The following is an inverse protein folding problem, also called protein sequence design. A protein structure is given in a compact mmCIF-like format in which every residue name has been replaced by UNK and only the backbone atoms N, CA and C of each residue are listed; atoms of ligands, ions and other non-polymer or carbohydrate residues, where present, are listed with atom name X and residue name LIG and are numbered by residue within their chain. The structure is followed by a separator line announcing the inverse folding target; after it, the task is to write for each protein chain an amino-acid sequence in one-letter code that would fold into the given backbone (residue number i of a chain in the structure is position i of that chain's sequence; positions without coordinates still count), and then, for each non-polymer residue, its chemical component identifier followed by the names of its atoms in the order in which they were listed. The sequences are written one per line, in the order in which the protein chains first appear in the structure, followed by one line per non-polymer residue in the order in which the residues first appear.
data_IF_142250933091
#
_entry.id   IF_142250933091
#
_cell.length_a   1.000
_cell.length_b   1.000
_cell.length_c   1.000
_cell.angle_alpha   90.00
_cell.angle_beta   90.00
_cell.angle_gamma   90.00
#
_symmetry.space_group_name_H-M   'P 1'
#
loop_
_entity.id
_entity.type
_entity.pdbx_description
1 polymer ?
#
# COMPACT_ATOMS: atom_id res chain seq x y z
N UNK A 1 -11.96 -23.29 -17.75
CA UNK A 1 -12.33 -21.74 -17.74
C UNK A 1 -13.12 -21.69 -16.17
N UNK A 2 -12.42 -20.98 -15.41
CA UNK A 2 -13.25 -20.63 -14.08
C UNK A 2 -14.49 -20.84 -13.96
N UNK A 3 -15.41 -20.54 -13.32
CA UNK A 3 -16.62 -19.97 -13.20
C UNK A 3 -16.45 -18.82 -12.95
N UNK A 4 -17.81 -17.95 -13.66
CA UNK A 4 -17.28 -16.58 -13.45
C UNK A 4 -18.53 -16.04 -11.85
N UNK A 5 -19.26 -17.05 -11.62
CA UNK A 5 -19.91 -16.82 -10.42
C UNK A 5 -19.18 -16.42 -9.16
N UNK A 6 -17.97 -17.86 -9.34
CA UNK A 6 -17.00 -18.11 -8.34
C UNK A 6 -15.67 -16.68 -8.42
N UNK A 7 -15.66 -16.47 -9.20
CA UNK A 7 -14.67 -15.17 -10.00
C UNK A 7 -15.10 -14.41 -8.98
N UNK A 8 -16.62 -13.54 -9.18
CA UNK A 8 -17.08 -12.74 -9.04
C UNK A 8 -16.88 -12.94 -7.13
N UNK A 9 -17.58 -13.92 -6.63
CA UNK A 9 -17.54 -13.97 -5.41
C UNK A 9 -16.29 -13.94 -4.75
N UNK A 10 -15.12 -14.83 -5.32
CA UNK A 10 -13.73 -14.21 -4.75
C UNK A 10 -13.71 -12.60 -4.65
N UNK A 11 -13.94 -11.85 -5.74
CA UNK A 11 -13.70 -10.54 -5.82
C UNK A 11 -14.44 -10.06 -4.65
N UNK A 12 -16.02 -9.81 -4.41
CA UNK A 12 -16.42 -9.32 -3.43
C UNK A 12 -15.66 -9.98 -1.97
N UNK A 13 -15.49 -11.13 -1.62
CA UNK A 13 -14.61 -11.38 -0.63
C UNK A 13 -13.21 -10.55 -0.07
N UNK A 14 -12.41 -10.49 -1.51
CA UNK A 14 -11.45 -9.65 -1.13
C UNK A 14 -11.83 -8.15 -0.42
N UNK A 15 -12.22 -7.27 -1.51
CA UNK A 15 -12.95 -6.07 -0.76
C UNK A 15 -13.80 -6.36 0.56
N UNK A 16 -14.26 -6.88 0.87
CA UNK A 16 -15.10 -7.40 2.32
C UNK A 16 -14.06 -7.11 3.23
N UNK A 17 -12.97 -8.31 3.15
CA UNK A 17 -11.52 -8.54 3.88
C UNK A 17 -10.89 -7.25 4.04
N UNK A 18 -10.83 -6.62 2.65
CA UNK A 18 -9.71 -5.59 2.91
C UNK A 18 -10.35 -4.22 3.61
N UNK A 19 -11.74 -4.24 3.58
CA UNK A 19 -12.25 -3.01 4.48
C UNK A 19 -12.26 -3.25 5.72
N UNK A 20 -12.50 -4.70 6.01
CA UNK A 20 -12.55 -5.16 7.52
C UNK A 20 -10.77 -4.87 8.53
N UNK A 21 -9.85 -5.32 7.23
CA UNK A 21 -8.54 -5.41 7.56
C UNK A 21 -8.14 -3.63 8.05
N UNK A 22 -8.99 -2.47 7.01
CA UNK A 22 -8.29 -1.57 7.26
C UNK A 22 -8.89 -1.19 8.01
N UNK A 23 -10.40 -1.71 8.66
CA UNK A 23 -11.43 -0.82 10.10
C UNK A 23 -10.37 -1.30 11.01
N UNK A 24 -10.20 -2.60 11.03
CA UNK A 24 -9.27 -3.22 12.26
C UNK A 24 -8.33 -2.60 12.84
N UNK A 25 -7.49 -2.36 11.95
CA UNK A 25 -6.03 -1.55 11.74
C UNK A 25 -6.35 0.00 12.57
N UNK A 26 -7.85 0.75 12.26
CA UNK A 26 -7.94 1.75 12.52
C UNK A 26 -8.04 1.70 14.33
N UNK A 27 -8.54 0.60 14.14
CA UNK A 27 -8.86 0.00 15.72
C UNK A 27 -7.88 -0.42 16.53
N UNK A 28 -6.82 -0.76 16.28
CA UNK A 28 -5.55 -1.08 17.20
C UNK A 28 -5.28 0.08 18.27
N UNK A 29 -5.46 1.03 18.15
CA UNK A 29 -4.85 2.42 19.26
C UNK A 29 -6.16 2.40 20.37
N UNK A 30 -7.24 1.67 20.52
CA UNK A 30 -7.85 1.54 21.29
C UNK A 30 -7.89 0.05 21.78
N UNK A 31 -7.27 -0.47 21.57
CA UNK A 31 -7.38 -2.36 22.35
C UNK A 31 -5.87 -2.82 22.65
N UNK A 32 -4.64 -2.02 21.98
CA UNK A 32 -3.15 -2.00 22.54
C UNK A 32 -2.92 -0.93 23.17
N UNK A 33 -2.71 -0.81 24.39
CA UNK A 33 -2.09 0.41 25.10
C UNK A 33 -0.31 0.53 25.02
N UNK A 34 0.26 -0.11 24.75
CA UNK A 34 1.76 -0.44 24.87
C UNK A 34 2.18 0.36 23.23
N UNK A 35 2.66 1.43 23.66
CA UNK A 35 3.16 1.93 21.69
C UNK A 35 4.38 1.31 21.14
N UNK A 36 5.27 0.24 22.04
CA UNK A 36 6.28 -0.44 21.05
C UNK A 36 5.30 -1.68 20.53
N UNK A 37 4.59 -2.13 21.25
CA UNK A 37 3.91 -3.17 20.64
C UNK A 37 2.31 -3.22 19.50
N UNK A 38 1.80 -1.43 19.77
CA UNK A 38 1.02 -0.63 18.76
C UNK A 38 1.74 -0.55 17.48
N UNK A 39 2.99 -0.10 17.98
CA UNK A 39 3.71 0.18 16.75
C UNK A 39 4.37 -1.09 15.46
N UNK A 40 4.57 -1.93 16.52
CA UNK A 40 5.35 -3.08 15.99
C UNK A 40 4.21 -4.58 15.47
N UNK A 41 3.10 -4.41 16.01
CA UNK A 41 1.53 -4.68 15.60
C UNK A 41 0.93 -4.28 14.36
N UNK A 42 1.38 -2.73 13.94
CA UNK A 42 0.59 -1.54 13.10
C UNK A 42 1.46 -2.28 11.89
N UNK A 43 2.96 -2.31 11.72
CA UNK A 43 3.76 -2.39 10.62
C UNK A 43 3.69 -3.81 10.04
N UNK A 44 3.36 -4.77 11.49
CA UNK A 44 2.92 -6.05 10.26
C UNK A 44 1.28 -6.66 10.42
N UNK A 45 0.40 -5.84 10.82
CA UNK A 45 -0.82 -6.18 11.02
C UNK A 45 -1.29 -6.43 9.06
N UNK A 46 -1.54 -5.54 8.21
CA UNK A 46 -2.01 -5.46 7.02
C UNK A 46 -1.05 -6.56 6.07
N UNK A 47 -0.21 -6.91 6.32
CA UNK A 47 1.02 -7.39 5.52
C UNK A 47 0.38 -8.59 5.65
N UNK A 48 0.25 -9.33 6.93
CA UNK A 48 0.16 -10.73 7.23
C UNK A 48 -1.46 -11.00 6.98
N UNK A 49 -2.67 -10.14 7.13
CA UNK A 49 -4.13 -10.65 6.69
C UNK A 49 -3.48 -10.87 5.78
N UNK A 50 -3.48 -9.45 5.05
CA UNK A 50 -3.53 -9.84 3.13
C UNK A 50 -2.75 -10.68 2.40
N UNK A 51 -1.49 -10.96 3.06
CA UNK A 51 -0.67 -11.88 2.46
C UNK A 51 -1.44 -13.33 2.40
N UNK A 52 -2.00 -13.44 3.63
CA UNK A 52 -2.60 -15.04 3.56
C UNK A 52 -4.01 -14.75 3.03
N UNK A 53 -4.49 -13.75 2.98
CA UNK A 53 -6.17 -13.86 2.42
C UNK A 53 -6.13 -13.74 0.61
N UNK A 54 -5.04 -12.75 0.07
CA UNK A 54 -4.85 -13.31 -1.37
C UNK A 54 -3.85 -14.43 -1.78
N UNK A 55 -3.51 -15.11 -0.79
CA UNK A 55 -2.35 -16.08 -0.97
C UNK A 55 -3.81 -17.22 -1.30
N UNK A 56 -4.35 -17.44 -0.32
CA UNK A 56 -5.18 -18.25 -0.47
C UNK A 56 -6.73 -18.23 -1.32
N UNK A 57 -7.18 -17.04 -1.71
CA UNK A 57 -8.02 -16.79 -2.48
C UNK A 57 -7.55 -16.72 -4.15
N UNK A 58 -6.13 -16.37 -4.10
CA UNK A 58 -5.48 -15.93 -5.77
C UNK A 58 -4.88 -17.01 -5.73
N UNK A 59 -4.05 -17.66 -5.40
CA UNK A 59 -3.36 -18.46 -5.11
C UNK A 59 -1.95 -18.26 -6.65
N UNK A 60 -2.49 -18.57 -7.30
CA UNK A 60 -1.49 -18.33 -8.98
C UNK A 60 -1.06 -17.06 -9.17
N UNK A 61 -2.33 -16.44 -9.40
CA UNK A 61 -2.29 -14.97 -9.95
C UNK A 61 -1.51 -14.27 -8.89
N UNK A 62 -1.89 -14.38 -7.62
CA UNK A 62 -0.79 -13.65 -6.23
C UNK A 62 0.52 -14.26 -6.26
N UNK A 63 0.89 -15.43 -6.41
CA UNK A 63 2.14 -15.51 -6.64
C UNK A 63 3.42 -15.30 -7.81
N UNK A 64 2.21 -15.07 -9.17
CA UNK A 64 2.83 -13.87 -10.13
C UNK A 64 3.17 -12.68 -9.81
N UNK A 65 2.66 -12.08 -9.06
CA UNK A 65 3.41 -10.62 -9.01
C UNK A 65 4.52 -10.51 -8.21
N UNK A 66 4.70 -11.42 -7.47
CA UNK A 66 5.73 -11.90 -6.70
C UNK A 66 7.26 -12.23 -8.13
N UNK A 67 6.71 -12.81 -9.28
CA UNK A 67 7.81 -12.93 -10.27
C UNK A 67 8.23 -12.14 -10.92
N UNK A 68 7.48 -11.23 -11.45
CA UNK A 68 7.82 -10.02 -11.99
C UNK A 68 8.71 -8.62 -11.88
N UNK A 69 9.75 -8.43 -11.81
CA UNK A 69 10.34 -7.14 -11.98
C UNK A 69 10.72 -6.47 -12.91
N UNK A 70 10.45 -4.64 -13.12
CA UNK A 70 10.64 -4.03 -14.20
C UNK A 70 11.18 -2.40 -13.77
N UNK A 71 12.77 -3.02 -14.25
CA UNK A 71 13.53 -1.73 -13.99
C UNK A 71 13.00 -0.30 -14.89
N UNK A 72 12.41 -0.62 -16.18
CA UNK A 72 11.97 0.33 -16.60
C UNK A 72 10.87 1.43 -15.80
N UNK A 73 10.02 0.30 -15.03
CA UNK A 73 9.11 1.20 -14.24
C UNK A 73 9.40 1.73 -13.11
N UNK A 74 10.19 1.20 -12.59
CA UNK A 74 11.19 1.43 -11.57
C UNK A 74 11.95 3.06 -11.71
N UNK A 75 12.65 3.29 -12.53
CA UNK A 75 13.19 4.98 -12.99
C UNK A 75 12.13 5.70 -13.68
N UNK A 76 10.46 5.27 -13.96
CA UNK A 76 10.05 5.82 -14.43
C UNK A 76 8.51 6.24 -12.69
N UNK A 77 8.82 5.55 -11.98
CA UNK A 77 7.68 5.09 -10.97
C UNK A 77 7.98 6.06 -10.11
N UNK A 78 9.93 6.28 -9.81
CA UNK A 78 10.20 6.93 -8.44
C UNK A 78 10.17 8.36 -8.48
N UNK A 79 10.51 8.95 -10.06
CA UNK A 79 10.44 10.21 -10.32
C UNK A 79 8.85 10.95 -10.38
N UNK A 80 8.07 10.05 -11.21
CA UNK A 80 6.30 10.08 -10.97
C UNK A 80 5.62 10.66 -10.04
N UNK A 81 6.48 9.50 -9.02
CA UNK A 81 5.48 9.65 -7.59
C UNK A 81 5.88 10.52 -6.32
N UNK A 82 6.92 11.39 -6.79
CA UNK A 82 8.06 12.52 -6.17
C UNK A 82 7.22 13.50 -7.07
N UNK A 83 7.11 13.54 -8.01
CA UNK A 83 6.57 14.67 -8.70
C UNK A 83 4.87 14.86 -8.06
N UNK A 84 4.13 13.79 -8.06
CA UNK A 84 2.46 14.10 -8.06
C UNK A 84 2.75 14.05 -6.50
N UNK A 85 3.28 13.27 -5.71
CA UNK A 85 3.50 13.98 -4.23
C UNK A 85 3.35 15.38 -3.84
N UNK A 86 4.61 15.50 -4.51
CA UNK A 86 4.98 17.41 -4.04
C UNK A 86 3.89 17.86 -4.55
N UNK A 87 3.32 17.91 -5.67
CA UNK A 87 1.98 18.85 -6.22
C UNK A 87 0.86 18.98 -5.34
N UNK A 88 0.19 17.31 -5.16
CA UNK A 88 -0.52 16.95 -4.30
C UNK A 88 -0.22 17.24 -2.57
N UNK A 89 0.93 17.53 -2.27
CA UNK A 89 1.33 18.13 -1.10
C UNK A 89 0.93 20.29 -1.47
N UNK A 90 1.49 20.41 -2.09
CA UNK A 90 1.31 22.06 -2.32
C UNK A 90 -0.43 22.36 -2.58
N UNK A 91 -0.83 21.51 -3.30
CA UNK A 91 -2.48 22.12 -2.93
C UNK A 91 -2.90 21.86 -2.24
N UNK A 92 -2.42 20.59 -1.04
CA UNK A 92 -3.34 20.24 0.15
C UNK A 92 -2.56 21.61 0.95
N UNK A 93 -1.06 22.08 1.18
CA UNK A 93 -1.07 23.44 1.89
C UNK A 93 -1.79 24.64 1.75
N UNK A 94 -2.45 25.03 0.45
CA UNK A 94 -2.83 26.06 0.11
C UNK A 94 -4.30 25.87 0.43
N UNK A 95 -4.96 24.65 0.42
CA UNK A 95 -6.56 24.82 0.92
C UNK A 95 -6.08 24.50 2.61
N UNK A 96 -5.46 23.48 3.16
CA UNK A 96 -5.98 23.46 4.61
C UNK A 96 -4.99 24.65 5.05
N UNK A 97 -4.33 25.87 4.60
CA UNK A 97 -4.21 26.81 5.66
C UNK A 97 -3.14 26.80 6.11
N UNK A 98 -1.33 25.70 5.39
CA UNK A 98 -0.15 25.91 5.85
C UNK A 98 -0.42 24.29 6.52
N UNK A 99 1.28 24.08 6.71
CA UNK A 99 1.47 22.22 7.07
C UNK A 99 1.28 22.29 8.81
N UNK A 100 0.92 21.61 9.67
CA UNK A 100 0.07 21.35 10.67
C UNK A 100 1.13 20.53 10.73
N UNK A 101 1.99 21.06 12.16
CA UNK A 101 3.30 19.89 12.49
C UNK A 101 2.64 19.09 13.02
N UNK A 102 3.37 17.58 12.26
CA UNK A 102 2.81 16.31 12.42
C UNK A 102 3.45 15.79 13.63
N UNK A 103 3.28 15.08 14.45
CA UNK A 103 3.16 14.50 15.58
C UNK A 103 4.30 13.19 15.45
N UNK A 104 4.34 12.80 14.31
CA UNK A 104 5.05 11.98 14.11
C UNK A 104 6.88 11.96 13.88
N UNK A 105 6.93 13.27 13.72
CA UNK A 105 8.86 13.85 13.75
C UNK A 105 8.97 13.30 15.13
N UNK A 106 8.53 13.41 15.80
CA UNK A 106 9.24 12.71 18.05
C UNK A 106 9.52 11.33 17.79
N UNK A 107 8.94 10.03 16.58
CA UNK A 107 9.27 8.91 16.79
C UNK A 107 9.79 8.35 15.61
N UNK A 108 10.34 9.10 14.77
CA UNK A 108 11.26 8.72 13.41
C UNK A 108 12.63 8.54 13.77
N UNK A 109 13.20 7.18 14.14
CA UNK A 109 14.47 6.67 14.00
C UNK A 109 14.87 6.08 12.67
N UNK A 110 15.77 6.13 12.65
CA UNK A 110 16.20 5.10 11.28
C UNK A 110 16.37 3.89 11.64
N UNK A 111 16.11 3.14 13.04
CA UNK A 111 16.12 1.87 13.48
C UNK A 111 14.60 1.06 13.10
N UNK A 112 13.76 2.57 13.88
CA UNK A 112 12.64 2.31 12.94
C UNK A 112 11.77 2.17 11.94
N UNK A 113 12.24 3.05 10.92
CA UNK A 113 12.27 3.36 9.64
C UNK A 113 12.71 1.78 9.02
N UNK A 114 13.91 1.49 9.17
CA UNK A 114 14.62 0.36 8.48
C UNK A 114 13.85 -0.82 9.12
N UNK A 115 13.03 -1.12 10.15
CA UNK A 115 12.47 -2.05 10.94
C UNK A 115 10.98 -2.15 10.58
N UNK A 116 10.10 -1.40 10.43
CA UNK A 116 8.86 -0.95 10.60
C UNK A 116 7.81 -0.73 9.13
N UNK A 117 8.73 0.12 8.45
CA UNK A 117 8.76 0.87 7.43
C UNK A 117 8.59 -0.05 5.71
N UNK A 118 9.50 -1.23 5.92
CA UNK A 118 9.05 -1.88 4.57
C UNK A 118 7.89 -3.20 4.66
N UNK A 119 7.75 -2.92 5.87
CA UNK A 119 6.71 -3.91 5.95
C UNK A 119 5.32 -3.39 5.78
N UNK A 120 5.37 -2.75 6.89
CA UNK A 120 3.95 -1.71 6.48
C UNK A 120 3.84 -0.81 5.17
N UNK A 121 4.49 -0.49 4.93
CA UNK A 121 4.52 -0.23 3.27
C UNK A 121 4.28 -1.70 2.42
N UNK A 122 4.78 -2.63 2.17
CA UNK A 122 4.05 -4.07 1.91
C UNK A 122 2.55 -4.59 2.51
N UNK A 123 2.18 -4.18 3.03
CA UNK A 123 0.85 -4.30 3.78
C UNK A 123 0.02 -3.48 2.96
N UNK A 124 0.29 -2.28 2.94
CA UNK A 124 -0.37 -0.96 2.24
C UNK A 124 -0.69 -1.16 0.55
N UNK A 125 0.58 -2.03 -0.12
CA UNK A 125 0.65 -2.47 -1.21
C UNK A 125 -0.37 -3.82 -1.76
N UNK A 126 -0.34 -4.74 -0.94
CA UNK A 126 -0.89 -5.68 -0.88
C UNK A 126 -2.63 -5.70 -0.51
N UNK A 127 -2.39 -4.33 0.61
CA UNK A 127 -3.97 -3.90 0.37
C UNK A 127 -5.16 -3.13 -0.97
N UNK A 128 -4.48 -2.04 -1.31
CA UNK A 128 -4.58 -1.64 -2.29
C UNK A 128 -4.69 -2.41 -3.46
N UNK A 129 -3.31 -3.33 -4.11
CA UNK A 129 -3.12 -3.74 -5.13
C UNK A 129 -4.39 -4.75 -5.09
N UNK A 130 -4.58 -5.54 -4.06
CA UNK A 130 -5.87 -6.55 -4.23
C UNK A 130 -7.01 -6.17 -4.56
N UNK A 131 -7.58 -5.35 -3.68
CA UNK A 131 -8.53 -4.20 -3.97
C UNK A 131 -8.42 -4.03 -5.58
N UNK A 132 -8.25 -3.43 -5.62
CA UNK A 132 -8.03 -3.56 -7.19
C UNK A 132 -8.15 -4.51 -8.41
N UNK A 133 -7.25 -5.60 -7.76
CA UNK A 133 -7.26 -6.88 -8.59
C UNK A 133 -8.67 -7.15 -8.47
N UNK A 134 -9.06 -7.31 -7.22
CA UNK A 134 -10.97 -7.91 -7.45
C UNK A 134 -11.83 -7.06 -8.07
N UNK A 135 -11.86 -5.93 -7.88
CA UNK A 135 -12.52 -4.94 -8.74
C UNK A 135 -12.02 -4.86 -10.05
N UNK A 136 -11.00 -5.05 -10.79
CA UNK A 136 -10.36 -5.12 -12.09
C UNK A 136 -10.67 -6.50 -12.34
N UNK A 137 -10.35 -7.16 -12.47
CA UNK A 137 -9.98 -9.05 -12.61
C UNK A 137 -10.82 -9.78 -12.56
N UNK A 138 -11.47 -9.92 -11.69
CA UNK A 138 -12.74 -10.32 -10.67
C UNK A 138 -13.96 -10.18 -10.57
N UNK A 139 -14.36 -8.42 -10.55
CA UNK A 139 -15.82 -8.09 -10.32
C UNK A 139 -16.19 -7.54 -11.62
N UNK A 140 -14.40 -7.51 -12.64
CA UNK A 140 -14.84 -6.56 -14.66
C UNK A 140 -15.22 -5.20 -14.23
N UNK A 141 -14.74 -4.53 -13.47
CA UNK A 141 -14.69 -3.23 -13.48
C UNK A 141 -13.53 -2.54 -14.48
N UNK A 142 -13.92 -1.31 -14.73
CA UNK A 142 -12.99 -0.88 -15.51
C UNK A 142 -11.97 -0.46 -15.20
N UNK A 143 -10.38 -0.52 -15.05
CA UNK A 143 -8.97 -0.37 -14.66
C UNK A 143 -9.34 1.27 -13.84
N UNK A 144 -9.98 2.21 -14.90
CA UNK A 144 -10.16 3.89 -14.20
C UNK A 144 -11.09 3.61 -13.57
N UNK A 145 -12.44 2.77 -13.13
CA UNK A 145 -12.76 2.96 -11.91
C UNK A 145 -12.40 2.13 -10.40
N UNK A 146 -11.06 1.12 -10.93
CA UNK A 146 -10.27 0.85 -9.84
C UNK A 146 -9.49 1.52 -9.43
N UNK A 147 -8.71 1.93 -10.24
CA UNK A 147 -7.57 2.62 -10.44
C UNK A 147 -7.46 4.02 -9.34
N UNK A 148 -7.31 3.67 -7.88
CA UNK A 148 -7.20 5.08 -6.96
C UNK A 148 -6.37 6.16 -7.15
N UNK A 149 -4.82 5.26 -7.06
CA UNK A 149 -3.50 5.69 -7.06
C UNK A 149 -2.40 5.03 -8.10
N UNK A 150 -1.79 6.39 -8.47
CA UNK A 150 -0.34 6.06 -8.89
C UNK A 150 0.54 4.72 -9.00
N UNK A 151 0.90 4.05 -7.90
CA UNK A 151 1.03 2.98 -7.70
C UNK A 151 0.39 1.65 -7.89
N UNK A 152 -1.10 1.81 -8.53
CA UNK A 152 -1.81 0.89 -8.89
C UNK A 152 -1.70 1.08 -10.44
N UNK A 153 -1.41 2.17 -10.92
CA UNK A 153 -0.75 2.25 -12.46
C UNK A 153 0.43 1.63 -12.94
N UNK A 154 1.08 1.50 -11.99
CA UNK A 154 2.44 1.09 -12.09
C UNK A 154 2.51 -0.34 -12.23
N UNK A 155 1.92 -1.01 -10.91
CA UNK A 155 1.33 -2.08 -11.28
C UNK A 155 0.99 -3.10 -12.33
N UNK A 156 -0.48 -2.04 -13.31
CA UNK A 156 -1.09 -2.64 -14.08
C UNK A 156 -0.09 -2.95 -15.45
N UNK A 157 1.40 -1.44 -15.27
CA UNK A 157 2.12 -1.91 -16.10
C UNK A 157 3.28 -2.88 -15.86
N UNK A 158 3.92 -3.22 -14.74
CA UNK A 158 4.98 -4.38 -14.77
C UNK A 158 4.60 -5.65 -13.91
N UNK A 159 3.34 -5.74 -13.73
CA UNK A 159 2.57 -6.49 -12.86
C UNK A 159 3.55 -7.20 -11.63
N UNK A 160 4.08 -6.42 -11.03
CA UNK A 160 5.22 -6.60 -10.01
C UNK A 160 5.07 -6.08 -8.83
N UNK A 161 4.40 -6.28 -7.81
CA UNK A 161 4.32 -5.58 -6.31
C UNK A 161 5.51 -5.40 -5.86
N UNK A 162 7.42 -5.95 -6.34
CA UNK A 162 8.28 -5.27 -5.84
C UNK A 162 8.67 -3.74 -7.04
N UNK A 163 7.72 -3.68 -7.59
CA UNK A 163 8.27 -2.63 -8.56
C UNK A 163 7.17 -1.49 -7.47
N UNK A 164 6.14 -1.59 -7.26
CA UNK A 164 5.17 -0.60 -6.52
C UNK A 164 5.78 -0.28 -5.25
N UNK A 165 6.41 -1.53 -4.41
CA UNK A 165 6.97 -1.45 -3.12
C UNK A 165 8.70 -0.67 -3.06
N UNK A 166 9.19 -1.18 -3.85
CA UNK A 166 10.49 -0.02 -3.78
C UNK A 166 10.25 1.15 -4.68
N UNK A 167 9.24 1.69 -5.04
CA UNK A 167 8.86 3.13 -5.90
C UNK A 167 8.05 3.59 -4.20
N UNK A 168 7.58 3.12 -3.85
CA UNK A 168 6.48 3.75 -2.69
C UNK A 168 7.54 3.91 -1.12
N UNK A 169 8.34 3.02 -1.22
CA UNK A 169 9.54 2.92 -0.08
C UNK A 169 10.56 4.38 -0.62
N UNK A 170 10.92 4.10 -1.96
CA UNK A 170 12.04 5.34 -1.90
C UNK A 170 11.18 6.82 -1.81
N UNK A 171 9.99 6.78 -1.89
CA UNK A 171 9.46 8.13 -1.77
C UNK A 171 9.23 8.54 -0.63
N UNK A 172 8.51 7.52 0.43
CA UNK A 172 8.90 7.62 1.83
C UNK A 172 9.99 8.26 2.43
N UNK A 173 10.95 7.46 1.98
CA UNK A 173 12.89 7.71 2.78
C UNK A 173 13.00 9.21 2.25
N UNK A 174 12.67 9.45 0.87
CA UNK A 174 13.21 10.68 0.38
C UNK A 174 12.39 11.50 1.05
N UNK A 175 10.87 11.65 1.46
CA UNK A 175 10.42 12.74 2.00
C UNK A 175 10.36 12.87 3.89
N UNK A 176 10.82 11.25 4.15
CA UNK A 176 11.56 11.69 5.85
C UNK A 176 12.94 12.17 5.61
N UNK A 177 14.04 11.91 4.41
CA UNK A 177 15.20 13.15 4.84
C UNK A 177 15.26 14.16 6.01
N UNK A 178 14.43 15.06 5.51
CA UNK A 178 14.49 15.82 6.17
C UNK A 178 14.35 16.10 7.70
N UNK A 179 13.69 15.18 8.16
CA UNK A 179 12.97 14.84 9.46
C UNK A 179 14.36 13.59 10.09
N UNK A 180 14.84 12.71 9.54
CA UNK A 180 16.00 11.77 9.85
C UNK A 180 17.19 12.53 9.63
N UNK A 181 17.58 13.70 9.19
CA UNK A 181 19.08 14.48 9.54
C UNK A 181 18.98 15.37 9.60
N UNK A 182 18.03 15.92 11.19
CA UNK A 182 18.33 16.59 11.63
C UNK A 182 17.90 16.14 13.16
#
# INVERSE_FOLDING_TARGET
MENPLIDRKKGYLIILIAIITGSLYQALPHVISSTVALETLGAYFNVLIMFIVLFLLLKSEFLDWFKHFSFKWLIIGIPFLLIVGTLASSIWSLIAGGTTENSINSVLSWEYVIKNVPFMLLGEELLSIGVLYAAWKKLGWQFWQASRLVLNYLFKKSNSIWVTWIVHITFDVISFLPILLK
#
